data_IF_831797963385
#
_entry.id   IF_831797963385
#
_cell.length_a   1.000
_cell.length_b   1.000
_cell.length_c   1.000
_cell.angle_alpha   90.00
_cell.angle_beta   90.00
_cell.angle_gamma   90.00
#
_symmetry.space_group_name_H-M   'P 1'
#
loop_
_entity.id
_entity.type
_entity.pdbx_description
1 polymer ?
#
# COMPACT_ATOMS: atom_id res chain seq x y z
N UNK A 1 4.02 23.54 -2.98
CA UNK A 1 3.98 23.10 -1.90
C UNK A 1 4.93 21.93 -2.24
N UNK A 2 5.50 21.02 -1.94
CA UNK A 2 6.03 19.59 -1.72
C UNK A 2 5.12 18.64 -1.72
N UNK A 3 4.87 17.90 -2.89
CA UNK A 3 4.10 16.72 -3.05
C UNK A 3 4.80 15.88 -3.04
N UNK A 4 3.81 14.91 -2.16
CA UNK A 4 4.07 13.10 -2.01
C UNK A 4 3.00 12.31 -2.48
N UNK A 5 3.22 11.04 -2.80
CA UNK A 5 2.18 10.08 -2.82
C UNK A 5 2.20 9.22 -1.34
N UNK A 6 0.82 9.12 -1.01
CA UNK A 6 0.05 8.00 0.24
C UNK A 6 -0.82 7.18 -0.40
N UNK A 7 -0.20 5.47 -0.14
CA UNK A 7 -0.69 4.49 -0.98
C UNK A 7 -0.91 4.16 0.68
N UNK A 8 -2.00 3.58 0.88
CA UNK A 8 -2.75 1.97 0.93
C UNK A 8 -3.34 1.11 0.39
N UNK A 9 -3.57 -0.18 0.28
CA UNK A 9 -4.15 -1.07 -0.27
C UNK A 9 -5.21 -1.22 -0.18
N UNK A 10 -6.21 -0.43 0.80
CA UNK A 10 -7.20 -0.59 1.46
C UNK A 10 -7.74 0.96 1.06
N UNK A 11 -9.26 0.81 1.03
CA UNK A 11 -10.36 2.15 1.74
C UNK A 11 -9.86 2.73 2.65
N UNK A 12 -9.69 4.04 3.10
CA UNK A 12 -9.50 4.69 4.28
C UNK A 12 -11.22 5.25 4.87
N UNK A 13 -10.60 4.33 6.18
CA UNK A 13 -11.94 4.82 6.71
C UNK A 13 -11.70 5.62 7.90
N UNK A 14 -12.10 6.98 8.08
CA UNK A 14 -12.71 8.05 9.27
C UNK A 14 -13.16 7.39 10.18
N UNK A 15 -14.33 6.51 10.38
CA UNK A 15 -15.17 5.90 11.19
C UNK A 15 -14.85 4.95 11.54
N UNK A 16 -13.31 4.63 11.47
CA UNK A 16 -13.02 3.28 11.90
C UNK A 16 -12.76 3.14 13.73
N UNK A 17 -12.91 2.51 14.20
CA UNK A 17 -13.00 2.21 15.88
C UNK A 17 -11.50 1.52 16.36
N UNK A 18 -10.73 1.13 15.53
CA UNK A 18 -9.81 -0.09 15.37
C UNK A 18 -8.50 0.72 15.45
N UNK A 19 -7.55 0.51 16.04
CA UNK A 19 -6.01 1.15 15.99
C UNK A 19 -5.50 0.94 14.21
N UNK A 20 -6.02 -0.03 13.85
CA UNK A 20 -5.36 -0.66 12.56
C UNK A 20 -6.25 0.92 11.16
N UNK A 21 -7.35 0.78 11.82
CA UNK A 21 -8.57 1.63 10.52
C UNK A 21 -7.47 3.36 11.21
N UNK A 22 -7.55 3.84 12.08
CA UNK A 22 -7.45 4.99 12.74
C UNK A 22 -6.05 5.41 12.43
N UNK A 23 -5.22 5.15 12.64
CA UNK A 23 -3.78 5.30 11.99
C UNK A 23 -3.27 5.61 10.55
N UNK A 24 -4.07 5.03 9.17
CA UNK A 24 -3.86 5.37 7.81
C UNK A 24 -4.41 6.86 7.70
N UNK A 25 -5.79 6.58 8.67
CA UNK A 25 -6.32 7.64 8.20
C UNK A 25 -5.35 9.37 8.91
N UNK A 26 -4.98 9.17 10.10
CA UNK A 26 -4.08 9.90 10.94
C UNK A 26 -2.66 10.53 10.28
N UNK A 27 -1.95 9.34 9.57
CA UNK A 27 -0.67 9.64 8.84
C UNK A 27 -0.92 10.60 7.86
N UNK A 28 -2.21 10.02 7.03
CA UNK A 28 -2.82 10.66 6.02
C UNK A 28 -2.86 12.40 6.00
N UNK A 29 -3.80 12.59 7.48
CA UNK A 29 -3.94 14.07 7.61
C UNK A 29 -2.42 14.50 8.56
N UNK A 30 -1.56 14.00 9.33
CA UNK A 30 -0.62 14.58 9.27
C UNK A 30 0.17 15.13 8.48
N UNK A 31 0.45 14.28 7.58
CA UNK A 31 1.20 14.54 5.66
C UNK A 31 0.58 16.20 5.22
N UNK A 32 -1.25 16.40 5.90
CA UNK A 32 -1.24 17.65 4.95
C UNK A 32 -0.77 18.42 5.97
N UNK A 33 -1.62 17.72 7.60
CA UNK A 33 -1.07 19.48 8.26
C UNK A 33 0.44 19.73 8.22
N UNK A 34 1.35 18.97 8.19
CA UNK A 34 2.65 19.59 7.85
C UNK A 34 2.51 20.24 6.54
N UNK A 35 1.56 20.43 5.67
CA UNK A 35 1.75 21.39 4.81
C UNK A 35 2.26 20.48 3.15
N UNK A 36 1.73 19.04 3.30
CA UNK A 36 2.64 18.31 1.93
C UNK A 36 0.92 18.39 1.06
N UNK A 37 1.02 18.48 -0.44
CA UNK A 37 0.15 17.90 -1.29
C UNK A 37 0.01 16.62 -1.31
N UNK A 38 -1.22 16.21 -0.94
CA UNK A 38 -1.02 14.42 -0.56
C UNK A 38 -1.53 14.22 -1.96
N UNK A 39 -0.82 13.26 -3.00
CA UNK A 39 -1.51 12.08 -3.82
C UNK A 39 -1.98 11.17 -3.55
N UNK A 40 -2.94 11.20 -3.16
CA UNK A 40 -3.85 9.93 -2.73
C UNK A 40 -4.28 8.22 -3.50
N UNK A 41 -3.30 7.40 -3.28
CA UNK A 41 -3.20 6.11 -3.87
C UNK A 41 -3.71 5.16 -3.39
N UNK A 42 -5.07 5.58 -2.38
CA UNK A 42 -5.74 3.81 -1.82
C UNK A 42 -6.95 3.92 -2.05
N UNK A 43 -7.49 2.98 -1.56
CA UNK A 43 -9.06 2.12 -1.99
C UNK A 43 -8.94 0.86 -2.51
N UNK A 44 -9.88 0.99 -3.35
CA UNK A 44 -9.94 -0.71 -4.31
C UNK A 44 -8.98 -0.45 -5.07
N UNK A 45 -8.73 -1.70 -5.50
CA UNK A 45 -7.45 -1.84 -6.73
C UNK A 45 -7.92 -1.15 -7.68
N UNK A 46 -9.68 -1.03 -8.12
CA UNK A 46 -9.70 -0.74 -9.39
C UNK A 46 -9.74 1.07 -9.47
N UNK A 47 -9.62 1.53 -8.10
CA UNK A 47 -9.57 3.06 -7.35
C UNK A 47 -7.71 3.48 -7.74
N UNK A 48 -7.29 2.47 -7.23
CA UNK A 48 -5.96 2.73 -6.96
C UNK A 48 -5.38 2.64 -8.49
N UNK A 49 -6.28 1.82 -9.03
CA UNK A 49 -5.04 1.53 -10.69
C UNK A 49 -5.52 2.93 -11.63
N UNK A 50 -6.94 3.57 -11.10
CA UNK A 50 -7.26 4.60 -11.78
C UNK A 50 -6.44 6.16 -11.38
N UNK A 51 -6.33 6.22 -9.73
CA UNK A 51 -5.36 7.16 -9.07
C UNK A 51 -3.74 6.64 -9.60
N UNK A 52 -3.47 5.60 -9.91
CA UNK A 52 -2.02 5.41 -10.62
C UNK A 52 -1.89 5.98 -11.93
N UNK A 53 -2.65 5.51 -12.85
CA UNK A 53 -2.75 6.82 -13.75
C UNK A 53 -2.62 8.15 -13.89
N UNK A 54 -3.76 8.57 -13.23
CA UNK A 54 -3.58 10.01 -12.99
C UNK A 54 -2.22 10.55 -12.72
N UNK A 55 -1.75 9.45 -11.26
CA UNK A 55 -0.05 9.69 -10.91
C UNK A 55 0.74 9.97 -11.96
N UNK A 56 0.93 9.30 -13.04
CA UNK A 56 1.33 8.93 -14.15
C UNK A 56 1.57 9.98 -14.79
N UNK A 57 0.80 10.95 -15.21
CA UNK A 57 0.04 11.41 -16.46
C UNK A 57 0.81 12.91 -15.62
N UNK A 58 0.52 12.98 -14.32
CA UNK A 58 1.60 14.16 -13.48
C UNK A 58 2.68 14.02 -13.14
N UNK A 59 3.30 12.99 -13.00
CA UNK A 59 5.14 12.62 -13.25
C UNK A 59 5.23 12.92 -14.70
N UNK A 60 4.68 12.53 -15.89
CA UNK A 60 4.98 12.77 -17.23
C UNK A 60 4.95 14.13 -17.39
N UNK A 61 3.77 14.82 -16.87
CA UNK A 61 3.82 16.37 -17.15
C UNK A 61 5.48 17.19 -16.37
N UNK A 62 5.54 16.78 -15.17
CA UNK A 62 7.24 17.13 -15.01
C UNK A 62 6.53 17.18 -13.32
N UNK A 63 5.97 16.92 -12.57
CA UNK A 63 5.49 16.93 -11.63
C UNK A 63 6.48 16.62 -10.22
N UNK A 64 7.19 17.05 -9.06
CA UNK A 64 7.98 16.19 -8.42
C UNK A 64 7.35 16.14 -7.27
N UNK A 65 7.54 14.44 -6.79
CA UNK A 65 6.87 13.57 -5.72
C UNK A 65 8.54 13.75 -5.32
N UNK A 66 8.36 14.39 -3.67
CA UNK A 66 9.28 14.18 -2.66
C UNK A 66 9.78 12.74 -2.31
N UNK A 67 8.67 12.02 -2.23
CA UNK A 67 8.57 10.60 -1.41
C UNK A 67 7.76 9.91 -1.57
N UNK A 68 7.20 8.56 -1.44
CA UNK A 68 6.12 7.40 -1.31
C UNK A 68 6.05 6.96 0.22
N UNK A 69 4.99 7.21 0.54
CA UNK A 69 4.65 6.32 1.74
C UNK A 69 3.44 5.51 1.77
N UNK A 70 4.41 4.27 2.01
CA UNK A 70 2.95 2.74 1.69
C UNK A 70 2.44 2.36 3.09
N UNK A 71 1.64 2.16 3.15
CA UNK A 71 1.23 1.11 4.42
C UNK A 71 0.70 -0.14 3.98
N UNK A 72 0.83 -0.73 4.80
CA UNK A 72 0.37 -2.50 4.49
C UNK A 72 -0.90 -2.77 5.45
N UNK A 73 -1.51 -3.38 4.94
CA UNK A 73 -2.41 -4.57 5.03
C UNK A 73 -1.79 -6.06 6.55
N UNK A 74 -2.80 -5.97 6.96
CA UNK A 74 -2.36 -7.11 7.69
C UNK A 74 -2.28 -8.20 6.78
N UNK A 75 -2.90 -8.40 6.01
CA UNK A 75 -3.03 -9.53 4.65
C UNK A 75 -2.05 -9.25 3.55
N UNK A 76 -1.62 -10.19 2.99
CA UNK A 76 -0.81 -9.46 1.41
C UNK A 76 -1.74 -8.43 0.71
N UNK A 77 -1.39 -7.59 0.38
CA UNK A 77 -1.83 -6.24 -0.72
C UNK A 77 -2.31 -6.48 -1.72
N UNK A 78 -1.96 -7.87 -2.26
CA UNK A 78 -3.00 -8.51 -3.20
C UNK A 78 -4.38 -9.13 -2.87
N UNK A 79 -4.44 -9.30 -1.88
CA UNK A 79 -5.55 -10.11 -1.30
C UNK A 79 -6.59 -9.09 -0.66
N UNK A 80 -6.17 -7.82 -0.35
CA UNK A 80 -6.78 -6.59 0.23
C UNK A 80 -8.51 -6.92 -0.11
N UNK A 81 -8.41 -7.14 -1.32
CA UNK A 81 -10.03 -7.18 -2.22
C UNK A 81 -11.38 -8.23 -1.58
N UNK A 82 -12.74 -7.54 -1.38
CA UNK A 82 -13.46 -8.82 -1.11
C UNK A 82 -13.30 -10.01 -2.09
N UNK A 83 -13.78 -10.94 -0.99
CA UNK A 83 -13.21 -12.45 -1.09
C UNK A 83 -11.82 -12.66 -1.86
N UNK A 84 -10.80 -11.65 -1.52
CA UNK A 84 -9.28 -12.00 -1.46
C UNK A 84 -9.25 -12.46 -2.73
N UNK A 85 -10.10 -12.39 -4.13
CA UNK A 85 -9.70 -12.24 -5.34
C UNK A 85 -8.88 -11.22 -6.00
N UNK A 86 -7.99 -11.02 -6.41
CA UNK A 86 -7.02 -9.76 -7.26
C UNK A 86 -7.43 -9.62 -8.33
N UNK A 87 -8.53 -8.79 -8.63
CA UNK A 87 -8.74 -8.14 -9.66
C UNK A 87 -7.97 -7.55 -10.71
N UNK A 88 -6.81 -7.15 -9.62
CA UNK A 88 -5.77 -5.78 -10.16
C UNK A 88 -4.41 -6.12 -9.68
N UNK A 89 -3.40 -7.76 -9.79
CA UNK A 89 -2.76 -7.95 -8.98
C UNK A 89 -1.26 -7.16 -8.54
N UNK A 90 -1.67 -6.71 -9.88
CA UNK A 90 -0.05 -5.91 -10.30
C UNK A 90 -0.45 -4.03 -9.94
N UNK A 91 -1.72 -3.69 -9.57
CA UNK A 91 -1.26 -2.38 -9.31
C UNK A 91 -0.46 -1.69 -8.61
N UNK A 92 -0.28 -2.08 -7.19
CA UNK A 92 0.79 -1.82 -6.04
C UNK A 92 2.34 -2.27 -6.82
N UNK A 93 2.48 -3.17 -7.18
CA UNK A 93 3.78 -3.65 -8.00
C UNK A 93 4.05 -2.50 -9.09
N UNK A 94 2.89 -1.75 -9.47
CA UNK A 94 3.74 -0.96 -10.70
C UNK A 94 3.35 0.54 -10.07
N UNK A 95 3.24 0.39 -8.52
CA UNK A 95 3.29 1.95 -8.44
C UNK A 95 4.54 1.87 -8.16
N UNK A 96 5.65 0.95 -7.08
CA UNK A 96 6.49 0.83 -6.36
C UNK A 96 7.17 1.04 -7.87
N UNK A 97 7.05 0.66 -9.00
CA UNK A 97 8.06 0.36 -9.99
C UNK A 97 8.24 1.86 -10.81
N UNK A 98 7.06 2.12 -10.80
CA UNK A 98 6.88 3.87 -11.32
C UNK A 98 7.58 4.97 -10.47
N UNK A 99 7.63 4.72 -8.97
CA UNK A 99 8.50 5.91 -8.07
C UNK A 99 10.01 5.42 -8.44
N UNK A 100 10.13 4.22 -8.76
CA UNK A 100 11.62 3.45 -8.44
C UNK A 100 11.99 4.28 -9.99
N UNK A 101 11.29 4.49 -10.85
CA UNK A 101 11.59 5.05 -12.28
C UNK A 101 11.68 6.54 -12.45
N UNK A 102 11.34 7.26 -11.72
CA UNK A 102 11.50 8.73 -11.29
C UNK A 102 12.41 9.30 -9.80
N UNK A 103 13.40 8.10 -9.46
CA UNK A 103 13.91 8.23 -8.46
C UNK A 103 13.41 8.68 -6.95
N UNK A 104 11.94 8.06 -6.73
CA UNK A 104 11.49 9.19 -6.13
C UNK A 104 11.66 7.98 -4.70
N UNK A 105 12.02 8.20 -3.34
CA UNK A 105 12.23 7.51 -2.25
C UNK A 105 11.19 6.96 -2.17
N UNK A 106 10.72 5.72 -1.43
CA UNK A 106 9.95 5.02 -0.69
C UNK A 106 10.00 4.62 0.05
N UNK A 107 9.12 4.80 1.10
CA UNK A 107 8.96 4.10 2.45
C UNK A 107 7.46 3.21 2.71
N UNK A 108 8.05 2.10 3.12
CA UNK A 108 6.85 1.04 3.28
C UNK A 108 6.98 0.80 4.88
N UNK A 109 5.66 1.14 5.76
CA UNK A 109 5.03 0.90 7.10
C UNK A 109 4.74 -0.35 6.63
N UNK A 110 5.55 -2.00 6.71
CA UNK A 110 5.25 -3.06 6.96
C UNK A 110 5.04 -3.79 8.36
N UNK A 111 3.88 -3.94 8.89
CA UNK A 111 3.31 -4.55 10.12
C UNK A 111 2.71 -6.28 9.97
N UNK A 112 3.17 -6.42 10.94
CA UNK A 112 2.48 -7.70 11.42
C UNK A 112 2.53 -8.96 10.39
N UNK A 113 3.88 -9.13 10.85
CA UNK A 113 5.19 -9.93 9.91
C UNK A 113 4.58 -11.23 10.70
N UNK A 114 3.28 -12.11 10.88
CA UNK A 114 2.70 -13.49 11.53
C UNK A 114 3.36 -14.34 10.63
N UNK A 115 3.66 -14.43 9.19
CA UNK A 115 4.12 -15.34 8.27
C UNK A 115 5.66 -15.56 8.51
N UNK A 116 6.56 -14.57 9.58
CA UNK A 116 7.58 -14.96 9.95
C UNK A 116 8.10 -15.57 11.46
N UNK A 117 6.72 -15.88 11.98
CA UNK A 117 7.01 -16.30 13.42
C UNK A 117 6.44 -18.21 13.02
N UNK A 118 7.41 -18.68 14.08
CA UNK A 118 7.24 -20.49 14.13
C UNK A 118 6.05 -20.92 14.31
N UNK A 119 5.25 -20.24 15.16
CA UNK A 119 3.90 -21.35 15.31
C UNK A 119 2.86 -20.90 14.17
N UNK A 120 2.84 -19.64 13.14
CA UNK A 120 2.11 -19.52 12.04
C UNK A 120 2.06 -20.89 10.94
N UNK A 121 2.91 -21.41 11.15
CA UNK A 121 2.65 -22.85 10.20
C UNK A 121 2.28 -24.07 11.13
N UNK A 122 2.51 -23.45 12.45
CA UNK A 122 1.23 -25.33 13.09
C UNK A 122 -0.62 -24.60 13.31
N UNK A 123 -0.62 -23.13 13.24
CA UNK A 123 -1.95 -22.26 13.00
C UNK A 123 -2.67 -22.80 11.62
N UNK A 124 -1.80 -22.41 10.75
CA UNK A 124 -2.33 -22.47 9.17
C UNK A 124 -1.94 -23.62 8.39
N UNK A 125 -0.98 -24.75 8.75
CA UNK A 125 -0.70 -26.28 7.97
C UNK A 125 0.17 -25.73 6.95
N UNK A 126 1.54 -26.35 7.01
CA UNK A 126 2.33 -26.21 5.96
C UNK A 126 2.63 -25.80 4.69
N UNK A 127 1.03 -26.59 3.85
CA UNK A 127 0.97 -25.89 2.60
C UNK A 127 0.13 -24.43 2.47
N UNK A 128 -0.33 -24.04 3.33
CA UNK A 128 -1.05 -22.31 3.44
C UNK A 128 0.19 -21.65 4.02
N UNK A 129 0.64 -22.46 4.95
CA UNK A 129 1.98 -21.30 5.40
C UNK A 129 2.95 -21.45 4.33
N UNK A 130 3.25 -22.23 3.51
CA UNK A 130 3.97 -21.90 2.27
C UNK A 130 3.54 -20.90 1.03
N UNK A 131 2.59 -21.31 0.72
CA UNK A 131 1.76 -20.28 0.06
C UNK A 131 1.32 -18.82 0.42
N UNK A 132 1.37 -18.73 1.55
CA UNK A 132 0.94 -16.85 2.21
C UNK A 132 2.60 -16.69 2.60
N UNK A 133 3.58 -17.54 2.82
CA UNK A 133 4.57 -16.54 2.31
C UNK A 133 5.40 -16.51 1.40
N UNK A 134 5.16 -17.19 0.32
CA UNK A 134 5.15 -16.71 -0.95
C UNK A 134 4.81 -15.36 -1.20
N UNK A 135 2.98 -15.09 -1.14
CA UNK A 135 2.62 -13.95 -0.91
C UNK A 135 3.20 -12.83 -0.30
N UNK A 136 3.35 -13.01 0.58
CA UNK A 136 3.81 -11.92 1.59
C UNK A 136 5.20 -11.26 1.24
N UNK A 137 6.05 -12.32 0.66
CA UNK A 137 7.19 -11.90 0.16
C UNK A 137 6.94 -11.27 -1.08
N UNK A 138 5.98 -11.02 -2.03
CA UNK A 138 5.77 -10.54 -3.06
C UNK A 138 5.77 -9.18 -2.96
N UNK A 139 5.03 -9.07 -1.53
CA UNK A 139 4.70 -7.41 -0.83
C UNK A 139 5.83 -6.77 -0.73
N UNK A 140 7.17 -7.45 -0.41
CA UNK A 140 8.53 -7.00 -0.29
C UNK A 140 9.79 -7.29 -1.90
N UNK A 141 9.50 -7.69 -2.77
CA UNK A 141 10.10 -7.30 -3.67
C UNK A 141 9.64 -6.31 -4.90
#
# INVERSE_FOLDING_TARGET
>A
MAAIVYHAPFPLDREASSASGIRPVRMLDAFRELGYTVLDVTGSARERSRRLRALRDRLQGGERIEFLYSECATIPTMLTEPRHLPPHPFVDPALMRLMHRYGVPTSLFYRDIYWAFPDYRERVGAAMAAAMGCVYRYDLA
#
